data_IF_379334748745
#
_entry.id   IF_379334748745
#
_cell.length_a   1.000
_cell.length_b   1.000
_cell.length_c   1.000
_cell.angle_alpha   90.00
_cell.angle_beta   90.00
_cell.angle_gamma   90.00
#
_symmetry.space_group_name_H-M   'P 1'
#
loop_
_entity.id
_entity.type
_entity.pdbx_description
1 polymer ?
#
# COMPACT_ATOMS: atom_id res chain seq x y z
N UNK A 1 -4.96 -3.40 17.19
CA UNK A 1 -5.67 -4.03 16.29
C UNK A 1 -5.40 -5.01 15.90
N UNK A 2 -4.72 -4.59 15.00
CA UNK A 2 -4.26 -5.54 13.64
C UNK A 2 -3.23 -5.87 13.33
N UNK A 3 -2.79 -7.29 13.57
CA UNK A 3 -1.21 -8.10 13.40
C UNK A 3 -0.51 -7.47 12.54
N UNK A 4 -1.19 -7.76 11.52
CA UNK A 4 -0.89 -7.79 9.86
C UNK A 4 -1.98 -7.57 9.06
N UNK A 5 -1.83 -7.23 7.32
CA UNK A 5 -2.40 -7.71 6.54
C UNK A 5 -2.28 -8.61 5.25
N UNK A 6 -2.83 -8.98 4.78
CA UNK A 6 -2.65 -10.23 3.70
C UNK A 6 -3.17 -9.53 2.49
N UNK A 7 -2.21 -9.75 1.26
CA UNK A 7 -3.58 -9.60 0.14
C UNK A 7 -2.51 -10.25 -0.96
N UNK A 8 -3.64 -10.48 -1.81
CA UNK A 8 -3.05 -11.17 -3.14
C UNK A 8 -2.78 -11.11 -4.23
N UNK A 9 -1.64 -11.49 -5.18
CA UNK A 9 -1.20 -11.05 -6.12
C UNK A 9 -1.12 -11.99 -7.03
N UNK A 10 -0.91 -12.19 -7.93
CA UNK A 10 -0.53 -13.14 -9.44
C UNK A 10 0.61 -12.99 -9.71
N UNK A 11 1.41 -12.20 -9.33
CA UNK A 11 3.33 -12.16 -9.64
C UNK A 11 4.01 -11.27 -8.31
N UNK A 12 4.32 -12.21 -7.50
CA UNK A 12 4.78 -11.32 -6.67
C UNK A 12 6.20 -10.70 -7.06
N UNK A 13 6.64 -11.57 -7.85
CA UNK A 13 7.93 -10.98 -8.18
C UNK A 13 7.81 -9.41 -8.64
N UNK A 14 6.92 -9.38 -9.37
CA UNK A 14 6.82 -7.79 -10.35
C UNK A 14 5.85 -7.42 -9.18
N UNK A 15 5.29 -7.83 -7.79
CA UNK A 15 4.55 -6.81 -6.66
C UNK A 15 5.70 -5.71 -6.30
N UNK A 16 7.34 -7.04 -5.89
CA UNK A 16 7.83 -6.41 -5.24
C UNK A 16 8.47 -4.81 -5.07
N UNK A 17 8.81 -4.54 -6.17
CA UNK A 17 9.46 -3.43 -6.89
C UNK A 17 8.26 -2.04 -7.01
N UNK A 18 7.28 -2.69 -6.91
CA UNK A 18 6.21 -1.66 -6.73
C UNK A 18 5.58 -1.40 -5.34
N UNK A 19 5.97 -2.51 -4.52
CA UNK A 19 5.57 -1.58 -2.89
C UNK A 19 6.68 -1.26 -2.30
N UNK A 20 8.38 -1.92 -3.18
CA UNK A 20 9.08 -1.47 -2.42
C UNK A 20 9.25 0.23 -2.91
N UNK A 21 8.68 1.33 -3.96
CA UNK A 21 8.48 2.02 -4.50
C UNK A 21 7.40 3.03 -3.54
N UNK A 22 5.79 2.00 -3.35
CA UNK A 22 5.56 2.91 -2.40
C UNK A 22 5.42 3.09 -1.13
N UNK A 23 5.86 2.28 -0.57
CA UNK A 23 5.92 1.62 1.12
C UNK A 23 7.42 2.78 1.38
N UNK A 24 8.13 3.38 0.93
CA UNK A 24 9.58 3.81 0.98
C UNK A 24 9.82 5.57 1.36
N UNK A 25 8.45 6.19 1.02
CA UNK A 25 8.55 7.16 1.27
C UNK A 25 7.14 6.85 2.66
N UNK A 26 6.95 5.78 3.06
CA UNK A 26 6.21 5.47 4.48
C UNK A 26 7.03 5.39 5.69
N UNK A 27 8.13 4.82 5.41
CA UNK A 27 9.31 4.64 6.04
C UNK A 27 9.38 2.38 6.47
N UNK A 28 8.55 2.17 5.36
CA UNK A 28 8.37 0.95 5.52
C UNK A 28 9.59 -0.03 4.42
N UNK A 29 9.62 -0.92 4.87
CA UNK A 29 10.46 -1.52 4.24
C UNK A 29 10.75 -3.24 3.96
N UNK A 30 11.22 -4.17 3.12
CA UNK A 30 10.56 -5.43 3.05
C UNK A 30 11.93 -6.20 4.22
N UNK A 31 11.00 -7.11 4.86
CA UNK A 31 11.76 -7.81 6.18
C UNK A 31 12.02 -9.44 5.58
N UNK A 32 10.68 -9.25 5.22
CA UNK A 32 10.61 -11.15 4.37
C UNK A 32 10.39 -11.03 2.81
N UNK A 33 11.43 -11.84 1.99
CA UNK A 33 11.24 -11.90 1.22
C UNK A 33 11.64 -13.69 0.61
N UNK A 34 9.91 -13.95 0.27
CA UNK A 34 10.42 -15.37 -0.76
C UNK A 34 9.68 -15.22 -1.74
N UNK A 35 10.02 -16.33 -2.83
CA UNK A 35 10.06 -16.44 -4.09
C UNK A 35 8.09 -15.97 -4.33
N UNK A 36 7.53 -16.09 -3.18
CA UNK A 36 5.67 -15.85 -3.60
C UNK A 36 5.57 -15.39 -2.57
N UNK A 37 5.91 -15.13 -1.65
CA UNK A 37 5.89 -13.76 -0.19
C UNK A 37 6.71 -12.77 -0.25
N UNK A 38 6.38 -11.67 0.06
CA UNK A 38 6.75 -10.86 0.53
C UNK A 38 6.05 -9.94 1.73
N UNK A 39 6.70 -9.44 2.89
CA UNK A 39 6.38 -9.19 4.32
C UNK A 39 7.00 -7.53 4.44
N UNK A 40 6.27 -6.40 4.56
CA UNK A 40 6.80 -5.35 4.84
C UNK A 40 6.46 -4.87 6.04
N UNK A 41 6.90 -3.68 6.79
CA UNK A 41 6.88 -3.42 8.07
C UNK A 41 8.14 -2.04 8.29
N UNK A 42 7.56 -1.72 9.52
CA UNK A 42 8.59 -0.21 9.98
C UNK A 42 10.51 -1.17 10.46
N UNK A 43 10.95 -0.31 10.11
CA UNK A 43 12.45 -0.85 9.83
C UNK A 43 13.04 -1.33 11.22
N UNK A 44 12.34 -0.86 12.14
CA UNK A 44 12.79 -1.62 13.72
C UNK A 44 11.77 -2.46 14.07
N UNK A 45 10.66 -2.59 13.39
CA UNK A 45 9.46 -3.34 13.90
C UNK A 45 9.22 -4.82 12.98
N UNK A 46 8.15 -5.55 13.02
CA UNK A 46 7.73 -6.85 12.23
C UNK A 46 7.40 -6.47 10.97
N UNK A 47 6.59 -7.80 10.18
CA UNK A 47 5.84 -7.16 8.84
C UNK A 47 4.67 -7.06 9.36
N UNK A 48 4.12 -5.92 8.73
CA UNK A 48 2.33 -5.97 8.85
C UNK A 48 2.00 -6.08 7.79
N UNK A 49 2.13 -5.82 6.56
CA UNK A 49 2.04 -6.17 5.51
C UNK A 49 2.17 -7.26 4.62
N UNK A 50 1.89 -7.93 4.09
CA UNK A 50 2.36 -9.25 3.61
C UNK A 50 1.20 -9.01 2.01
N UNK A 51 2.21 -9.50 0.76
CA UNK A 51 1.73 -9.81 -0.49
C UNK A 51 2.20 -11.33 -0.84
N UNK A 52 1.45 -11.64 -1.37
CA UNK A 52 1.44 -13.62 -1.84
C UNK A 52 0.39 -13.83 -2.49
N UNK A 53 1.08 -15.08 -3.28
CA UNK A 53 0.29 -15.86 -4.19
C UNK A 53 -0.65 -16.21 -3.22
N UNK A 54 -2.57 -16.27 -3.27
CA UNK A 54 -3.54 -17.17 -2.66
C UNK A 54 -2.82 -18.76 -2.45
N UNK A 55 -2.89 -19.27 -0.80
CA UNK A 55 -3.09 -20.19 -0.66
C UNK A 55 -3.34 -21.52 -1.22
N UNK A 56 -4.80 -21.15 -1.68
CA UNK A 56 -5.01 -22.18 -2.96
C UNK A 56 -4.63 -22.55 -3.74
N UNK A 57 -3.62 -21.70 -4.66
CA UNK A 57 -3.04 -21.73 -5.47
C UNK A 57 -4.06 -21.35 -7.08
N UNK A 58 -5.25 -20.75 -6.61
CA UNK A 58 -5.93 -19.76 -7.80
C UNK A 58 -5.37 -18.92 -7.85
N UNK A 59 -6.25 -17.68 -8.95
CA UNK A 59 -5.73 -16.59 -8.98
C UNK A 59 -6.20 -15.73 -8.04
N UNK A 60 -5.15 -14.78 -7.87
CA UNK A 60 -5.66 -13.82 -6.65
C UNK A 60 -6.58 -12.60 -7.09
N UNK A 61 -7.82 -12.41 -6.52
CA UNK A 61 -8.89 -11.20 -7.09
C UNK A 61 -8.73 -10.55 -6.12
N UNK A 62 -9.27 -9.15 -6.15
CA UNK A 62 -9.89 -8.30 -5.47
C UNK A 62 -11.07 -8.52 -4.88
N UNK A 63 -10.85 -8.16 -3.33
CA UNK A 63 -12.29 -7.57 -2.63
C UNK A 63 -13.06 -6.75 -3.18
N UNK A 64 -14.07 -6.07 -3.49
CA UNK A 64 -15.01 -5.61 -3.80
C UNK A 64 -15.87 -5.25 -2.99
N UNK A 65 -15.13 -3.73 -2.38
CA UNK A 65 -15.45 -3.20 -0.74
C UNK A 65 -14.32 -2.88 -0.11
N UNK A 66 -13.27 -3.41 -0.26
CA UNK A 66 -12.07 -3.35 0.51
C UNK A 66 -11.04 -2.58 0.10
N UNK A 67 -10.63 -1.89 1.19
CA UNK A 67 -9.30 -0.66 0.37
C UNK A 67 -8.93 -0.86 1.65
N UNK A 68 -7.06 -1.07 1.29
CA UNK A 68 -5.93 -1.16 2.45
C UNK A 68 -5.56 0.30 2.86
N UNK A 69 -5.52 1.07 4.06
CA UNK A 69 -5.48 2.30 4.32
C UNK A 69 -3.66 2.30 4.81
N UNK A 70 -3.02 3.02 4.22
CA UNK A 70 -1.73 3.40 4.99
C UNK A 70 -1.07 4.35 5.51
N UNK A 71 -0.65 4.50 6.54
CA UNK A 71 -0.57 5.93 7.21
C UNK A 71 1.33 6.44 6.76
N UNK A 72 0.46 7.98 6.82
CA UNK A 72 1.45 8.62 5.54
C UNK A 72 1.84 9.40 7.34
N UNK A 73 3.54 9.57 7.56
CA UNK A 73 3.87 10.59 8.20
C UNK A 73 3.52 12.39 8.36
N UNK A 74 3.51 12.61 7.00
CA UNK A 74 3.05 13.89 6.86
C UNK A 74 2.67 14.00 5.13
N UNK A 75 2.05 15.13 4.64
CA UNK A 75 1.56 15.36 3.35
C UNK A 75 2.34 14.89 2.46
N UNK A 76 3.43 15.53 2.12
CA UNK A 76 4.73 15.34 1.31
C UNK A 76 5.09 13.81 0.95
N UNK A 77 4.83 13.27 2.26
CA UNK A 77 4.93 11.04 2.07
C UNK A 77 3.79 11.21 0.83
N UNK A 78 2.36 11.51 1.47
CA UNK A 78 1.55 10.67 0.63
C UNK A 78 1.05 11.00 -1.10
N UNK A 79 2.26 12.40 -1.20
CA UNK A 79 2.32 13.14 -2.20
C UNK A 79 3.48 11.73 -2.98
N UNK A 80 4.54 11.21 -2.68
CA UNK A 80 5.82 10.96 -2.92
C UNK A 80 5.01 9.45 -3.10
N UNK A 81 4.77 8.78 -1.69
CA UNK A 81 3.77 7.66 -2.35
C UNK A 81 3.06 7.09 -3.71
N UNK A 82 2.15 8.11 -3.46
CA UNK A 82 1.17 8.29 -5.03
C UNK A 82 1.73 7.72 -5.77
N UNK A 83 2.98 9.32 -6.57
CA UNK A 83 3.62 9.06 -7.51
C UNK A 83 4.70 8.07 -7.37
N UNK A 84 4.90 7.53 -6.80
CA UNK A 84 6.08 6.58 -7.44
C UNK A 84 5.44 5.03 -7.38
N UNK A 85 4.09 4.93 -7.00
CA UNK A 85 3.50 3.57 -7.23
C UNK A 85 2.78 3.80 -8.62
N UNK A 86 2.42 5.07 -9.04
CA UNK A 86 1.81 5.11 -10.35
C UNK A 86 3.10 5.30 -11.68
N UNK A 87 4.26 5.48 -10.90
CA UNK A 87 5.47 5.92 -11.60
C UNK A 87 5.60 4.18 -12.06
N UNK A 88 5.52 2.75 -10.87
CA UNK A 88 5.52 1.63 -10.61
C UNK A 88 4.82 1.15 -11.79
N UNK A 89 3.99 1.50 -12.20
CA UNK A 89 2.39 0.29 -13.41
C UNK A 89 1.10 0.76 -12.07
N UNK A 90 0.96 1.36 -10.65
CA UNK A 90 -0.26 1.73 -10.16
C UNK A 90 -1.48 2.62 -10.50
N UNK A 91 -2.60 2.27 -10.49
CA UNK A 91 -3.41 3.29 -11.32
C UNK A 91 -4.36 3.97 -10.49
N UNK A 92 -4.56 5.15 -10.87
CA UNK A 92 -5.20 6.27 -9.86
C UNK A 92 -6.74 5.50 -9.39
N UNK A 93 -6.89 6.44 -8.32
CA UNK A 93 -8.53 5.93 -7.91
C UNK A 93 -8.53 7.52 -6.90
N UNK A 94 -7.46 8.56 -6.84
CA UNK A 94 -8.10 9.43 -6.82
C UNK A 94 -6.75 10.36 -6.09
N UNK A 95 -6.24 11.29 -6.87
CA UNK A 95 -4.99 11.71 -6.63
C UNK A 95 -5.02 12.59 -4.97
N UNK A 96 -4.15 12.74 -4.77
CA UNK A 96 -3.19 13.22 -3.30
C UNK A 96 -4.24 14.58 -2.90
N UNK A 97 -5.21 15.04 -2.06
CA UNK A 97 -5.37 16.24 -1.41
C UNK A 97 -6.20 15.67 -0.38
N UNK A 98 -6.98 17.11 0.39
CA UNK A 98 -7.86 17.11 1.19
C UNK A 98 -9.28 16.42 1.09
N UNK A 99 -9.59 15.52 2.14
CA UNK A 99 -11.29 14.75 2.04
C UNK A 99 -11.76 15.22 2.92
N UNK A 100 -12.16 16.85 3.52
CA UNK A 100 -12.74 17.31 4.27
C UNK A 100 -14.00 17.01 5.14
N UNK A 101 -14.80 16.36 4.08
CA UNK A 101 -16.03 15.60 4.32
C UNK A 101 -15.75 13.67 5.71
N UNK A 102 -14.41 13.95 5.93
CA UNK A 102 -13.94 12.62 6.75
C UNK A 102 -13.46 13.51 7.44
N UNK A 103 -12.17 14.31 7.89
CA UNK A 103 -12.08 15.09 8.57
C UNK A 103 -11.57 16.33 8.19
N UNK A 104 -11.49 17.24 9.15
CA UNK A 104 -10.39 18.69 8.78
C UNK A 104 -8.96 18.65 7.85
N UNK A 105 -7.87 17.10 8.71
CA UNK A 105 -6.92 16.67 8.19
C UNK A 105 -6.75 15.54 7.46
N UNK A 106 -8.05 15.19 7.00
CA UNK A 106 -7.79 13.81 5.94
C UNK A 106 -7.06 14.37 4.54
N UNK A 107 -5.88 14.10 4.88
CA UNK A 107 -4.76 14.11 3.26
C UNK A 107 -4.43 13.12 2.60
N UNK A 108 -5.31 12.61 1.70
CA UNK A 108 -4.93 11.30 1.30
C UNK A 108 -4.98 11.24 -0.29
N UNK A 109 -4.44 9.58 -0.59
CA UNK A 109 -4.67 9.60 -2.30
C UNK A 109 -4.85 8.19 -2.40
N UNK A 110 -5.86 7.80 -3.13
CA UNK A 110 -5.91 6.32 -3.32
C UNK A 110 -5.52 5.83 -4.96
N UNK A 111 -5.20 4.38 -4.49
CA UNK A 111 -4.45 4.14 -6.31
C UNK A 111 -5.03 2.45 -5.78
N UNK A 112 -4.55 1.44 -7.35
CA UNK A 112 -4.67 0.53 -7.20
C UNK A 112 -3.31 0.06 -7.68
N UNK A 113 -3.06 -1.26 -6.97
CA UNK A 113 -1.32 -2.03 -7.07
C UNK A 113 -2.05 -2.42 -8.36
N UNK A 114 -0.46 -3.46 -8.87
CA UNK A 114 -0.90 -4.25 -10.04
C UNK A 114 -1.44 -5.24 -10.50
N UNK A 115 -1.94 -5.50 -9.22
CA UNK A 115 -3.50 -7.00 -8.99
C UNK A 115 -4.62 -6.56 -9.16
N UNK A 116 -4.71 -4.39 -9.15
CA UNK A 116 -5.91 -4.15 -8.78
C UNK A 116 -6.31 -4.00 -7.06
N UNK A 117 -5.48 -4.10 -6.57
CA UNK A 117 -6.05 -4.04 -5.32
C UNK A 117 -6.05 -2.29 -4.49
N UNK A 118 -6.84 -2.12 -4.07
CA UNK A 118 -7.58 -1.02 -3.83
C UNK A 118 -6.68 0.04 -2.39
N UNK A 119 -5.46 0.15 -2.48
CA UNK A 119 -4.37 1.28 -1.65
C UNK A 119 -4.70 2.43 -1.04
N UNK A 120 -5.32 2.85 -0.14
CA UNK A 120 -5.12 4.48 0.23
C UNK A 120 -3.91 4.86 1.24
N UNK A 121 -3.33 5.69 1.07
CA UNK A 121 -2.17 6.43 1.63
C UNK A 121 -2.77 7.79 2.51
N UNK A 122 -2.64 7.98 3.61
CA UNK A 122 -3.22 9.23 4.10
C UNK A 122 -2.75 9.54 5.65
N UNK A 123 -2.07 11.27 5.61
CA UNK A 123 -1.79 11.57 6.87
C UNK A 123 -3.05 12.02 7.29
N UNK A 124 -2.74 12.17 8.38
CA UNK A 124 -4.06 12.87 9.66
C UNK A 124 -3.70 13.33 10.30
N UNK A 125 -2.66 14.24 9.77
CA UNK A 125 -1.68 15.44 10.69
C UNK A 125 -2.32 16.68 10.31
N UNK A 126 -2.28 18.08 11.04
CA UNK A 126 -2.16 18.73 10.35
C UNK A 126 -1.05 19.00 9.71
N UNK A 127 -0.83 20.39 8.60
CA UNK A 127 0.24 20.12 7.82
C UNK A 127 1.15 21.20 8.44
#
# INVERSE_FOLDING_TARGET
MFSHVTIGSNDVGKAKPFYDALLQPLGLVRHMDYPNAVGYGPADGRPQLWILNPIDKQAASVGNGITIGLEAPDRSAVDAAYKAALAAGGKDEGAPGLRAHYHPNYYGAYLRDLDGNKICVVCHRKP
#
